data_IF_609491943252
#
_entry.id   IF_609491943252
#
_cell.length_a   1.000
_cell.length_b   1.000
_cell.length_c   1.000
_cell.angle_alpha   90.00
_cell.angle_beta   90.00
_cell.angle_gamma   90.00
#
_symmetry.space_group_name_H-M   'P 1'
#
loop_
_entity.id
_entity.type
_entity.pdbx_description
1 polymer ?
#
# COMPACT_ATOMS: atom_id res chain seq x y z
N UNK A 1 -32.36 -7.37 -4.38
CA UNK A 1 -31.26 -7.41 -3.39
C UNK A 1 -30.23 -8.15 -4.58
N UNK A 2 -29.26 -7.21 -5.53
CA UNK A 2 -28.34 -8.62 -5.72
C UNK A 2 -26.84 -8.00 -5.46
N UNK A 3 -26.24 -8.63 -4.64
CA UNK A 3 -24.69 -8.47 -4.53
C UNK A 3 -23.90 -9.39 -4.96
N UNK A 4 -22.95 -8.73 -5.50
CA UNK A 4 -21.60 -9.70 -6.19
C UNK A 4 -21.78 -10.72 -7.61
N UNK A 5 -21.03 -10.12 -8.61
CA UNK A 5 -20.62 -10.87 -9.51
C UNK A 5 -19.32 -9.44 -10.08
N UNK A 6 -18.49 -8.59 -10.24
CA UNK A 6 -17.97 -7.72 -11.18
C UNK A 6 -16.42 -7.19 -9.90
N UNK A 7 -16.27 -8.29 -8.77
CA UNK A 7 -14.87 -8.05 -7.96
C UNK A 7 -13.71 -8.24 -9.12
N UNK A 8 -12.92 -6.70 -8.98
CA UNK A 8 -11.45 -6.51 -9.63
C UNK A 8 -10.80 -7.93 -9.92
N UNK A 9 -10.36 -8.23 -10.60
CA UNK A 9 -9.26 -9.21 -10.95
C UNK A 9 -8.22 -8.77 -11.36
N UNK A 10 -6.47 -9.03 -10.79
CA UNK A 10 -5.33 -8.93 -11.01
C UNK A 10 -4.84 -8.30 -9.80
N UNK A 11 -3.52 -7.70 -10.19
CA UNK A 11 -2.60 -7.80 -8.87
C UNK A 11 -2.59 -6.71 -8.21
N UNK A 12 -2.26 -6.49 -7.60
CA UNK A 12 -2.27 -4.87 -6.43
C UNK A 12 -0.33 -5.54 -5.82
N UNK A 13 0.13 -3.96 -6.71
CA UNK A 13 1.66 -4.42 -6.50
C UNK A 13 2.41 -3.12 -5.55
N UNK A 14 3.39 -3.25 -5.10
CA UNK A 14 3.98 -2.30 -4.40
C UNK A 14 5.36 -2.37 -5.05
N UNK A 15 6.28 -0.88 -5.58
CA UNK A 15 7.52 -0.96 -6.10
C UNK A 15 8.59 -0.88 -5.24
N UNK A 16 7.91 -0.76 -4.05
CA UNK A 16 8.84 0.48 -2.99
C UNK A 16 8.89 1.70 -2.79
N UNK A 17 7.52 2.65 -3.68
CA UNK A 17 7.62 3.67 -3.45
C UNK A 17 6.31 4.01 -3.09
N UNK A 18 5.65 3.68 -4.03
CA UNK A 18 4.37 3.54 -4.37
C UNK A 18 2.88 2.37 -5.14
N UNK A 19 2.00 1.90 -5.23
CA UNK A 19 1.10 1.26 -5.00
C UNK A 19 0.30 1.24 -6.99
N UNK A 20 0.45 0.05 -7.41
CA UNK A 20 0.01 -0.34 -8.33
C UNK A 20 -1.30 -1.21 -8.42
N UNK A 21 -2.25 -1.09 -9.46
CA UNK A 21 -3.12 -2.06 -9.85
C UNK A 21 -2.79 -2.70 -10.91
N UNK A 22 -2.74 -3.82 -11.19
CA UNK A 22 -2.82 -4.31 -12.81
C UNK A 22 -3.67 -5.58 -13.00
N UNK A 23 -4.48 -4.97 -14.06
CA UNK A 23 -5.83 -5.99 -14.69
C UNK A 23 -5.55 -7.07 -15.47
N UNK A 24 -5.48 -8.76 -15.56
CA UNK A 24 -4.96 -9.55 -16.18
C UNK A 24 -6.34 -9.20 -17.12
N UNK A 25 -5.50 -9.34 -18.79
CA UNK A 25 -6.37 -9.14 -19.81
C UNK A 25 -5.22 -8.91 -21.38
N UNK A 26 -5.71 -8.72 -22.49
CA UNK A 26 -4.91 -8.02 -23.32
C UNK A 26 -5.21 -6.28 -23.60
N UNK A 27 -5.16 -6.03 -22.36
CA UNK A 27 -4.39 -4.90 -22.57
C UNK A 27 -4.39 -4.34 -21.18
N UNK A 28 -2.86 -4.63 -20.43
CA UNK A 28 -2.77 -4.41 -19.41
C UNK A 28 -2.85 -2.66 -19.03
N UNK A 29 -3.83 -3.09 -17.83
CA UNK A 29 -4.42 -1.37 -17.70
C UNK A 29 -3.06 -1.61 -15.99
N UNK A 30 -2.29 -0.22 -16.11
CA UNK A 30 -1.78 -0.22 -14.98
C UNK A 30 -2.45 1.29 -14.12
N UNK A 31 -2.77 1.08 -13.06
CA UNK A 31 -3.44 2.52 -12.35
C UNK A 31 -2.47 2.47 -11.28
N UNK A 32 -1.40 3.69 -10.94
CA UNK A 32 -1.01 4.19 -9.71
C UNK A 32 -2.20 4.54 -8.68
N UNK A 33 -2.19 4.38 -7.63
CA UNK A 33 -2.84 4.32 -6.44
C UNK A 33 -2.27 5.97 -5.86
N UNK A 34 -3.42 6.80 -5.55
CA UNK A 34 -3.49 7.96 -5.02
C UNK A 34 -2.72 8.06 -3.66
N UNK A 35 -3.06 7.00 -3.17
CA UNK A 35 -2.92 6.47 -1.49
C UNK A 35 -2.51 4.89 -0.99
N UNK A 36 -2.01 4.83 -0.40
CA UNK A 36 -1.72 3.40 0.47
C UNK A 36 -3.09 2.83 1.02
N UNK A 37 -3.34 1.42 0.06
CA UNK A 37 -4.64 0.84 0.41
C UNK A 37 -4.73 0.41 2.07
N UNK A 38 -5.93 1.14 2.16
CA UNK A 38 -6.21 0.78 3.43
C UNK A 38 -7.06 -1.06 3.70
N UNK A 39 -6.51 -1.28 4.70
CA UNK A 39 -6.92 -2.39 5.58
C UNK A 39 -8.10 -2.55 6.30
N UNK A 40 -9.50 -3.68 5.53
CA UNK A 40 -10.56 -3.11 6.35
C UNK A 40 -10.74 -4.61 6.72
N UNK A 41 -9.99 -5.32 6.71
CA UNK A 41 -10.05 -6.78 7.35
C UNK A 41 -9.17 -7.59 7.02
N UNK A 42 -8.27 -8.25 7.99
CA UNK A 42 -6.95 -9.36 7.95
C UNK A 42 -7.58 -10.41 8.38
N UNK A 43 -7.63 -11.56 7.64
CA UNK A 43 -7.84 -13.37 7.96
C UNK A 43 -6.73 -13.80 8.00
N UNK A 44 -5.46 -13.13 8.25
CA UNK A 44 -4.09 -13.93 7.40
C UNK A 44 -3.73 -14.84 6.37
N UNK A 45 -4.63 -15.30 6.00
CA UNK A 45 -4.86 -15.84 4.79
C UNK A 45 -5.25 -14.89 3.57
N UNK A 46 -6.55 -14.10 3.87
CA UNK A 46 -7.01 -13.27 2.85
C UNK A 46 -6.91 -12.00 3.81
N UNK A 47 -6.94 -10.86 3.04
CA UNK A 47 -6.84 -9.61 3.14
C UNK A 47 -8.46 -8.92 2.45
N UNK A 48 -8.88 -8.10 2.90
CA UNK A 48 -10.13 -7.43 2.05
C UNK A 48 -9.39 -6.17 2.61
N UNK A 49 -8.93 -4.79 1.61
CA UNK A 49 -8.69 -3.82 1.17
C UNK A 49 -9.32 -3.04 0.37
N UNK A 50 -9.34 -1.80 0.61
CA UNK A 50 -9.89 -0.49 -0.11
C UNK A 50 -8.75 0.77 -0.89
N UNK A 51 -8.61 0.84 -1.98
CA UNK A 51 -7.65 1.00 -2.98
C UNK A 51 -8.05 2.52 -3.81
N UNK A 52 -7.48 3.30 -3.55
CA UNK A 52 -7.73 4.88 -4.27
C UNK A 52 -7.20 4.88 -5.61
N UNK A 53 -7.36 4.69 -6.62
CA UNK A 53 -6.46 4.81 -7.69
C UNK A 53 -6.60 6.22 -8.24
N UNK A 54 -5.60 6.93 -8.73
CA UNK A 54 -5.74 8.27 -8.98
C UNK A 54 -6.57 8.76 -10.14
N UNK A 55 -7.64 9.65 -10.27
CA UNK A 55 -8.40 9.59 -11.27
C UNK A 55 -9.62 8.74 -11.14
N UNK A 56 -9.97 7.98 -9.97
CA UNK A 56 -11.05 7.04 -10.56
C UNK A 56 -11.60 7.00 -8.83
N UNK A 57 -12.50 6.41 -9.06
CA UNK A 57 -13.72 5.62 -7.99
C UNK A 57 -12.01 4.35 -6.87
N UNK A 58 -12.78 4.63 -5.98
CA UNK A 58 -12.34 4.00 -4.65
C UNK A 58 -12.85 2.29 -5.34
N UNK A 59 -12.01 1.19 -4.90
CA UNK A 59 -12.23 0.01 -5.47
C UNK A 59 -11.83 -1.08 -4.33
N UNK A 60 -12.85 -2.00 -4.50
CA UNK A 60 -12.77 -2.59 -3.36
C UNK A 60 -11.71 -4.07 -3.53
N UNK A 61 -10.61 -4.87 -3.33
CA UNK A 61 -10.10 -5.83 -3.21
C UNK A 61 -10.32 -6.51 -2.40
N UNK A 62 -10.34 -8.18 -3.22
CA UNK A 62 -10.04 -9.39 -2.09
C UNK A 62 -8.63 -9.97 -2.20
N UNK A 63 -7.77 -9.98 -1.30
CA UNK A 63 -6.21 -10.29 -1.47
C UNK A 63 -6.37 -11.83 -0.91
N UNK A 64 -5.90 -12.94 -1.83
CA UNK A 64 -5.53 -14.07 -1.57
C UNK A 64 -4.05 -14.55 -1.14
N UNK A 65 -4.07 -15.23 0.16
CA UNK A 65 -2.54 -15.90 0.04
C UNK A 65 -2.25 -17.14 -1.25
N UNK A 66 -3.17 -17.81 -1.43
CA UNK A 66 -3.09 -18.73 -2.39
C UNK A 66 -2.78 -18.18 -4.17
N UNK A 67 -2.89 -17.03 -4.28
CA UNK A 67 -2.38 -16.73 -5.48
C UNK A 67 -1.25 -16.42 -5.37
N UNK A 68 0.11 -16.03 -4.35
CA UNK A 68 1.18 -15.71 -4.75
C UNK A 68 1.95 -16.18 -2.65
N UNK A 69 1.76 -17.35 -2.59
CA UNK A 69 1.88 -17.58 -1.19
C UNK A 69 3.12 -16.91 -0.48
N UNK A 70 4.63 -17.15 -1.56
CA UNK A 70 5.95 -17.07 -1.44
C UNK A 70 6.15 -15.27 -1.13
N UNK A 71 5.37 -14.71 -1.95
CA UNK A 71 5.15 -12.93 -2.00
C UNK A 71 4.49 -12.49 -0.60
N UNK A 72 3.24 -13.59 0.18
CA UNK A 72 2.16 -13.25 0.97
C UNK A 72 2.39 -12.30 1.91
N UNK A 73 3.71 -13.05 2.76
CA UNK A 73 4.01 -11.88 4.25
C UNK A 73 4.58 -10.71 3.49
N UNK A 74 5.48 -10.55 2.45
CA UNK A 74 5.87 -9.02 2.34
C UNK A 74 4.82 -8.28 1.50
N UNK A 75 3.69 -9.07 0.80
CA UNK A 75 2.30 -8.07 0.64
C UNK A 75 1.63 -7.34 2.17
N UNK A 76 1.46 -8.14 2.71
CA UNK A 76 1.26 -7.92 4.24
C UNK A 76 1.76 -7.53 4.70
N UNK A 77 3.41 -7.12 5.25
CA UNK A 77 4.12 -5.97 5.38
C UNK A 77 4.18 -4.34 4.74
N UNK A 78 3.63 -4.47 3.59
CA UNK A 78 3.81 -3.55 2.52
C UNK A 78 2.29 -2.82 3.07
N UNK A 79 1.48 -3.69 3.04
CA UNK A 79 0.31 -2.62 3.41
C UNK A 79 0.10 -2.40 4.95
N UNK A 80 0.72 -2.91 5.49
CA UNK A 80 0.56 -2.12 7.03
C UNK A 80 1.94 -1.41 7.57
N UNK A 81 3.35 -1.07 6.56
CA UNK A 81 4.32 -0.65 6.86
C UNK A 81 3.76 0.96 6.20
N UNK A 82 2.83 1.02 5.86
CA UNK A 82 2.73 2.67 5.92
C UNK A 82 3.89 3.19 5.45
N UNK A 83 4.10 3.63 3.78
CA UNK A 83 5.06 4.50 3.34
C UNK A 83 4.27 6.25 3.94
N UNK A 84 5.08 6.61 5.54
CA UNK A 84 4.53 7.76 5.93
C UNK A 84 5.05 8.90 4.72
N UNK A 85 4.27 9.51 4.15
CA UNK A 85 4.77 10.73 3.30
C UNK A 85 5.19 11.46 4.51
N UNK A 86 6.75 11.28 4.12
CA UNK A 86 7.80 12.06 5.22
C UNK A 86 7.35 13.41 5.12
N UNK A 87 6.80 13.39 6.56
CA UNK A 87 5.82 14.77 6.46
C UNK A 87 7.58 15.44 6.84
N UNK A 88 7.60 16.93 5.92
CA UNK A 88 8.54 17.56 5.95
C UNK A 88 9.13 18.35 7.13
N UNK A 89 9.15 16.90 7.89
CA UNK A 89 10.19 18.09 9.31
C UNK A 89 11.33 16.92 9.33
N UNK A 90 12.14 17.89 8.73
CA UNK A 90 13.59 17.61 8.98
C UNK A 90 14.47 19.33 9.22
N UNK A 91 13.33 19.78 10.31
CA UNK A 91 14.03 20.78 11.28
C UNK A 91 13.52 20.95 12.19
N UNK A 92 13.59 20.41 13.26
CA UNK A 92 13.69 20.94 14.75
C UNK A 92 14.72 19.37 15.24
N UNK A 93 15.89 19.94 16.24
CA UNK A 93 16.23 19.02 17.10
C UNK A 93 17.49 18.53 16.80
N UNK A 94 18.73 18.93 16.63
CA UNK A 94 19.79 19.14 16.61
C UNK A 94 20.19 19.13 18.53
N UNK A 95 20.33 18.43 19.32
CA UNK A 95 20.93 18.77 20.37
C UNK A 95 22.35 19.51 19.95
N UNK A 96 22.50 21.08 20.38
CA UNK A 96 23.42 21.47 20.47
C UNK A 96 24.56 21.08 22.06
N UNK A 97 25.28 19.75 21.76
CA UNK A 97 26.53 19.41 22.91
C UNK A 97 27.78 19.67 21.97
N UNK A 98 28.57 20.69 22.18
CA UNK A 98 29.96 20.91 22.35
C UNK A 98 30.63 21.37 23.31
N UNK A 99 31.25 20.76 24.25
CA UNK A 99 31.79 21.14 25.44
C UNK A 99 33.19 21.90 25.00
N UNK A 100 33.62 22.64 25.75
CA UNK A 100 35.21 22.87 25.85
C UNK A 100 35.96 23.83 26.39
N UNK A 101 36.43 23.27 27.42
CA UNK A 101 37.38 24.57 28.51
C UNK A 101 38.39 25.61 27.90
N UNK A 102 38.85 26.37 29.17
CA UNK A 102 39.96 27.30 28.93
C UNK A 102 40.17 28.64 27.92
N UNK A 103 40.85 29.57 28.44
CA UNK A 103 41.53 29.38 30.04
C UNK A 103 40.80 30.83 30.54
#
# INVERSE_FOLDING_TARGET
>A
MHFWRRQWVGALRWDGQGWTMERDGSGEIFRALSAPPEVLLDLQAHLWVCVSPAGHRRTWLWLERASQPERWLDMRRAVYSRAVPRADNADATAPATAAGRES
#
